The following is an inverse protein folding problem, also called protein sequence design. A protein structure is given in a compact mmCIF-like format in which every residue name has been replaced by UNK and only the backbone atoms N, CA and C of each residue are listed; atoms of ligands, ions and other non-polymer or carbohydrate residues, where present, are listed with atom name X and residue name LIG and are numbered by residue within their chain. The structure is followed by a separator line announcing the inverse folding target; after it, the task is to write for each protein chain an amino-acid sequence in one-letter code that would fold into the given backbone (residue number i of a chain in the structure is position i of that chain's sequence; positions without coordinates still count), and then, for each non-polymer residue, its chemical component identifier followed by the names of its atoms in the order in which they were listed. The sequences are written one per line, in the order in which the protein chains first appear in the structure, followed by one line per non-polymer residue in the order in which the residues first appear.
data_IF_122400932327
#
_entry.id   IF_122400932327
#
_cell.length_a   1.000
_cell.length_b   1.000
_cell.length_c   1.000
_cell.angle_alpha   90.00
_cell.angle_beta   90.00
_cell.angle_gamma   90.00
#
_symmetry.space_group_name_H-M   'P 1'
#
loop_
_entity.id
_entity.type
_entity.pdbx_description
1 polymer ?
#
# COMPACT_ATOMS: atom_id res chain seq x y z
N UNK A 1 40.88 5.12 -12.40
CA UNK A 1 40.29 6.05 -12.62
C UNK A 1 39.36 5.60 -13.29
N UNK A 2 38.07 5.21 -12.26
CA UNK A 2 36.78 4.16 -12.83
C UNK A 2 36.11 5.39 -13.25
N UNK A 3 35.74 5.16 -14.55
CA UNK A 3 34.77 6.22 -15.02
C UNK A 3 33.50 6.06 -14.87
N UNK A 4 33.15 6.65 -13.98
CA UNK A 4 31.39 6.89 -13.57
C UNK A 4 30.36 7.26 -14.22
N UNK A 5 30.16 6.74 -15.20
CA UNK A 5 28.90 6.96 -16.24
C UNK A 5 27.64 6.86 -15.48
N UNK A 6 26.50 7.37 -15.03
CA UNK A 6 25.21 7.52 -14.20
C UNK A 6 24.84 6.35 -15.51
N UNK A 7 24.48 4.83 -15.58
CA UNK A 7 23.16 4.39 -15.85
C UNK A 7 22.38 4.09 -15.28
N UNK A 8 20.66 4.73 -15.34
CA UNK A 8 19.57 4.59 -15.27
C UNK A 8 19.04 3.88 -14.13
N UNK A 9 18.41 4.59 -13.34
CA UNK A 9 17.80 4.49 -12.47
C UNK A 9 16.95 2.80 -11.55
N UNK A 10 18.35 2.67 -10.83
CA UNK A 10 17.94 1.60 -9.95
C UNK A 10 17.90 2.09 -8.26
N UNK A 11 17.25 2.46 -7.31
CA UNK A 11 17.48 2.75 -6.18
C UNK A 11 18.33 1.44 -5.39
N UNK A 12 19.74 1.18 -5.00
CA UNK A 12 19.73 0.06 -3.93
C UNK A 12 19.00 0.20 -2.45
N UNK A 13 18.01 -0.87 -2.11
CA UNK A 13 17.67 -0.93 -0.90
C UNK A 13 18.85 -1.46 -0.29
N UNK A 14 18.47 -1.14 1.24
CA UNK A 14 19.25 -1.93 2.40
C UNK A 14 19.72 -3.19 2.37
N UNK A 15 19.19 -3.79 1.72
CA UNK A 15 19.52 -5.48 1.65
C UNK A 15 20.94 -5.68 0.49
N UNK A 16 20.93 -4.51 -0.88
CA UNK A 16 21.50 -4.40 -1.69
C UNK A 16 23.19 -3.73 -1.14
N UNK A 17 22.94 -3.57 -0.65
CA UNK A 17 24.45 -2.69 -0.26
C UNK A 17 25.37 -3.89 0.70
N UNK A 18 24.47 -4.61 1.30
CA UNK A 18 25.60 -5.74 2.00
C UNK A 18 26.64 -6.49 0.26
N UNK A 19 25.81 -6.66 -0.53
CA UNK A 19 26.70 -7.59 -2.00
C UNK A 19 27.84 -6.83 -2.47
N UNK A 20 27.39 -5.44 -2.70
CA UNK A 20 28.96 -4.89 -3.26
C UNK A 20 30.15 -4.89 -2.40
N UNK A 21 30.10 -5.31 -1.17
CA UNK A 21 30.68 -5.27 0.17
C UNK A 21 31.73 -6.34 0.07
N UNK A 22 30.83 -7.29 -0.34
CA UNK A 22 31.11 -9.15 -0.29
C UNK A 22 31.80 -10.01 -1.74
N UNK A 23 30.97 -8.99 -3.31
CA UNK A 23 31.47 -9.31 -4.68
C UNK A 23 31.44 -7.92 -5.22
N UNK A 24 32.58 -8.03 -5.99
CA UNK A 24 32.79 -7.31 -7.11
C UNK A 24 31.65 -7.60 -8.03
N UNK A 25 30.42 -7.22 -8.23
CA UNK A 25 29.50 -7.55 -10.02
C UNK A 25 29.33 -6.01 -10.36
N UNK A 26 29.26 -6.02 -11.59
CA UNK A 26 28.76 -5.04 -12.18
C UNK A 26 27.10 -4.65 -11.79
N UNK A 27 26.69 -3.63 -11.68
CA UNK A 27 25.31 -3.06 -11.27
C UNK A 27 24.08 -3.25 -12.47
N UNK A 28 24.73 -3.63 -12.99
CA UNK A 28 23.55 -3.91 -14.36
C UNK A 28 23.03 -5.14 -14.20
N UNK A 29 23.36 -6.31 -13.58
CA UNK A 29 22.97 -7.53 -13.14
C UNK A 29 21.74 -7.78 -11.96
N UNK A 30 21.46 -6.59 -11.49
CA UNK A 30 20.79 -6.19 -10.44
C UNK A 30 19.38 -6.44 -10.90
N UNK A 31 18.79 -7.77 -10.73
CA UNK A 31 17.57 -7.84 -11.37
C UNK A 31 16.70 -9.17 -10.16
N UNK A 32 15.54 -9.32 -10.36
CA UNK A 32 14.91 -10.08 -9.34
C UNK A 32 15.60 -11.01 -9.25
N UNK A 33 15.82 -11.89 -8.62
CA UNK A 33 16.66 -13.19 -8.34
C UNK A 33 18.03 -12.87 -7.90
N UNK A 34 18.65 -11.89 -8.17
CA UNK A 34 20.33 -11.89 -8.08
C UNK A 34 20.75 -11.84 -6.83
N UNK A 35 19.68 -11.84 -5.40
CA UNK A 35 20.31 -11.82 -4.72
C UNK A 35 20.69 -13.59 -4.42
N UNK A 36 20.10 -14.27 -4.50
CA UNK A 36 20.06 -15.53 -4.66
C UNK A 36 21.37 -16.27 -5.90
N UNK A 37 21.45 -15.74 -6.64
CA UNK A 37 23.10 -15.77 -7.24
C UNK A 37 24.29 -15.46 -6.25
N UNK A 38 24.09 -13.95 -5.91
CA UNK A 38 25.04 -13.81 -5.55
C UNK A 38 25.56 -13.98 -3.94
N UNK A 39 24.63 -14.85 -3.12
CA UNK A 39 24.78 -16.26 -2.25
C UNK A 39 25.12 -17.37 -2.56
N UNK A 40 25.30 -17.19 -3.98
CA UNK A 40 25.59 -18.45 -4.11
C UNK A 40 27.53 -18.97 -4.44
N UNK A 41 27.20 -17.28 -4.94
CA UNK A 41 29.03 -16.98 -5.49
C UNK A 41 29.94 -16.50 -4.04
N UNK A 42 28.87 -16.01 -2.78
CA UNK A 42 29.77 -16.09 -1.55
C UNK A 42 29.86 -17.31 -0.66
N UNK A 43 29.14 -18.31 -0.75
CA UNK A 43 28.86 -19.64 0.19
C UNK A 43 28.38 -20.87 -0.60
N UNK A 44 28.53 -20.91 -2.02
CA UNK A 44 27.95 -21.99 -2.54
C UNK A 44 26.34 -22.00 -2.20
N UNK A 45 25.98 -23.42 -3.07
CA UNK A 45 24.73 -23.65 -2.97
C UNK A 45 23.77 -24.48 -1.83
N UNK A 46 24.24 -24.24 -0.90
CA UNK A 46 23.97 -24.69 0.52
C UNK A 46 23.00 -23.49 0.77
N UNK A 47 23.58 -22.21 0.65
CA UNK A 47 22.69 -21.30 0.96
C UNK A 47 21.81 -20.23 0.34
N UNK A 48 22.24 -20.29 -0.90
CA UNK A 48 20.90 -20.57 -1.95
C UNK A 48 19.44 -20.94 -1.54
N UNK A 49 20.18 -22.76 -1.66
CA UNK A 49 18.54 -23.58 -1.20
C UNK A 49 17.95 -22.63 0.26
N UNK A 50 18.65 -22.39 0.97
CA UNK A 50 17.95 -21.57 2.00
C UNK A 50 17.23 -20.39 1.98
N UNK A 51 17.93 -19.67 1.27
CA UNK A 51 17.61 -18.32 0.93
C UNK A 51 15.95 -17.94 -0.14
N UNK A 52 16.09 -19.32 -1.18
CA UNK A 52 15.25 -19.63 -1.90
C UNK A 52 13.85 -20.03 -1.25
N UNK A 53 14.21 -20.61 -0.03
CA UNK A 53 13.38 -21.54 0.97
C UNK A 53 12.18 -20.12 1.22
N UNK A 54 13.33 -19.65 1.93
CA UNK A 54 13.41 -18.60 2.91
C UNK A 54 12.39 -17.51 2.17
N UNK A 55 12.80 -17.11 0.88
CA UNK A 55 12.02 -15.64 0.04
C UNK A 55 10.73 -16.30 -0.25
N UNK A 56 10.35 -17.56 -0.35
CA UNK A 56 9.02 -18.22 -1.26
C UNK A 56 8.43 -18.30 0.08
N UNK A 57 8.24 -18.70 1.09
CA UNK A 57 7.45 -18.70 2.54
C UNK A 57 7.21 -17.12 3.37
N UNK A 58 8.43 -16.25 2.97
CA UNK A 58 8.27 -14.77 3.23
C UNK A 58 6.91 -14.37 2.04
N UNK A 59 7.18 -14.77 1.08
CA UNK A 59 6.29 -14.10 0.03
C UNK A 59 4.87 -14.73 0.36
N UNK A 60 4.74 -15.73 0.57
CA UNK A 60 3.45 -16.82 0.69
C UNK A 60 3.07 -16.18 1.83
N UNK A 61 3.69 -15.71 3.41
CA UNK A 61 3.26 -14.86 4.32
C UNK A 61 2.93 -13.70 4.01
N UNK A 62 3.16 -12.87 3.09
CA UNK A 62 2.78 -11.74 2.91
C UNK A 62 1.88 -11.31 2.33
N UNK A 63 1.55 -12.39 0.99
CA UNK A 63 0.53 -12.36 0.14
C UNK A 63 -0.66 -12.88 1.27
N UNK A 64 -0.57 -13.88 1.97
CA UNK A 64 -2.15 -14.07 2.81
C UNK A 64 -2.35 -13.08 4.30
N UNK A 65 -1.21 -12.39 4.84
CA UNK A 65 -1.23 -11.46 5.47
C UNK A 65 -2.13 -9.82 4.68
N UNK A 66 -1.62 -10.01 3.75
CA UNK A 66 -2.23 -8.69 2.88
C UNK A 66 -3.70 -9.16 2.07
N UNK A 67 -4.01 -9.86 2.39
CA UNK A 67 -5.49 -10.86 1.50
C UNK A 67 -6.50 -10.77 2.97
N UNK A 68 -5.57 -10.84 4.18
CA UNK A 68 -6.61 -10.90 5.34
C UNK A 68 -6.99 -9.15 5.53
N UNK A 69 -5.85 -8.64 5.71
CA UNK A 69 -6.13 -6.98 5.88
C UNK A 69 -7.02 -6.27 4.98
N UNK A 70 -6.82 -6.59 3.70
CA UNK A 70 -7.35 -6.07 2.78
C UNK A 70 -9.21 -6.62 3.33
N UNK A 71 -9.55 -8.11 2.87
CA UNK A 71 -10.86 -8.50 3.03
C UNK A 71 -11.56 -7.45 4.55
N UNK A 72 -10.68 -7.58 5.40
CA UNK A 72 -11.25 -6.38 6.86
C UNK A 72 -11.03 -5.29 6.59
N UNK A 73 -11.02 -4.61 6.20
CA UNK A 73 -10.80 -3.40 5.27
C UNK A 73 -12.00 -2.67 4.81
N UNK A 74 -12.46 -4.06 3.84
CA UNK A 74 -13.41 -3.59 3.31
C UNK A 74 -14.77 -4.10 4.12
N UNK A 75 -14.76 -5.29 4.67
CA UNK A 75 -15.84 -5.34 5.61
C UNK A 75 -16.16 -4.25 7.08
N UNK A 76 -15.13 -3.61 7.61
CA UNK A 76 -15.17 -2.18 7.78
C UNK A 76 -15.91 -1.17 7.06
N UNK A 77 -15.16 -0.94 5.96
CA UNK A 77 -16.22 0.21 5.16
C UNK A 77 -17.36 -0.55 5.04
N UNK A 78 -17.98 -1.36 5.06
CA UNK A 78 -19.44 -2.00 4.80
C UNK A 78 -20.46 -2.00 6.57
N UNK A 79 -19.67 -1.61 7.50
CA UNK A 79 -19.81 -1.57 9.02
C UNK A 79 -20.30 -0.13 8.80
N UNK A 80 -19.47 0.46 8.55
CA UNK A 80 -19.52 1.66 8.69
C UNK A 80 -20.72 2.33 7.76
N UNK A 81 -21.12 1.60 6.90
CA UNK A 81 -22.12 2.11 5.45
C UNK A 81 -21.55 3.11 4.74
N UNK A 82 -20.48 2.78 4.20
CA UNK A 82 -19.57 3.31 3.54
C UNK A 82 -19.75 2.64 2.18
N UNK A 83 -20.27 1.42 2.33
CA UNK A 83 -19.99 -0.28 1.00
C UNK A 83 -21.48 -0.51 1.40
N UNK A 84 -22.00 -1.37 0.39
CA UNK A 84 -24.10 -2.08 0.66
C UNK A 84 -23.55 -3.19 1.66
N UNK A 85 -24.31 -3.65 2.46
CA UNK A 85 -24.35 -5.20 3.24
C UNK A 85 -24.18 -6.10 2.69
N UNK A 86 -23.99 -6.17 1.50
CA UNK A 86 -23.23 -7.22 0.53
C UNK A 86 -21.48 -7.46 0.94
N UNK A 87 -20.93 -6.41 0.53
CA UNK A 87 -19.38 -6.52 1.36
C UNK A 87 -19.50 -6.91 2.87
N UNK A 88 -20.42 -6.74 3.71
CA UNK A 88 -19.91 -7.29 5.04
C UNK A 88 -20.93 -8.41 5.43
N UNK A 89 -20.55 -9.43 4.69
CA UNK A 89 -21.43 -10.60 4.52
C UNK A 89 -20.00 -11.51 4.72
N UNK A 90 -20.23 -12.36 5.92
CA UNK A 90 -19.39 -13.54 6.68
C UNK A 90 -19.85 -14.95 6.11
N UNK A 91 -18.24 -15.86 6.08
CA UNK A 91 -19.40 -17.09 6.12
C UNK A 91 -19.65 -17.55 7.27
N UNK A 92 -20.61 -18.88 7.07
CA UNK A 92 -21.52 -19.23 8.02
C UNK A 92 -20.62 -20.65 8.71
N UNK A 93 -19.58 -20.67 8.41
CA UNK A 93 -18.89 -21.58 8.88
C UNK A 93 -17.39 -21.07 9.85
N UNK A 94 -16.67 -19.91 8.76
CA UNK A 94 -15.66 -19.43 9.75
C UNK A 94 -15.77 -18.10 10.28
N UNK A 95 -16.63 -17.52 9.57
CA UNK A 95 -16.97 -16.21 10.48
C UNK A 95 -16.23 -15.67 9.33
N UNK A 96 -15.33 -15.49 8.31
CA UNK A 96 -14.86 -14.55 7.63
C UNK A 96 -15.32 -14.11 6.42
N UNK A 97 -14.98 -12.93 6.03
CA UNK A 97 -15.58 -11.86 5.00
C UNK A 97 -15.34 -12.59 3.38
N UNK A 98 -15.75 -13.60 3.16
CA UNK A 98 -15.47 -13.94 1.87
C UNK A 98 -15.87 -13.37 0.68
N UNK A 99 -16.83 -12.58 0.70
CA UNK A 99 -17.04 -11.37 -0.53
C UNK A 99 -15.24 -10.43 -0.59
N UNK A 100 -14.58 -10.34 0.49
CA UNK A 100 -13.38 -9.40 0.38
C UNK A 100 -12.56 -10.42 -0.14
N UNK A 101 -12.43 -11.14 0.55
CA UNK A 101 -11.40 -12.50 0.21
C UNK A 101 -11.45 -12.51 -1.21
N UNK A 102 -12.80 -13.09 -2.19
CA UNK A 102 -12.87 -13.30 -3.96
C UNK A 102 -12.22 -11.98 -3.98
N UNK A 103 -12.85 -10.73 -3.82
CA UNK A 103 -12.77 -9.30 -4.60
C UNK A 103 -11.40 -8.98 -4.74
N UNK A 104 -10.51 -9.24 -3.41
CA UNK A 104 -9.08 -8.98 -3.18
C UNK A 104 -8.25 -9.83 -4.50
N UNK A 105 -8.77 -11.32 -4.31
CA UNK A 105 -7.82 -12.53 -5.48
C UNK A 105 -7.99 -12.02 -6.63
N UNK A 106 -9.38 -11.41 -7.16
CA UNK A 106 -10.13 -11.11 -8.65
C UNK A 106 -9.06 -9.69 -8.79
N UNK A 107 -9.11 -9.07 -8.13
CA UNK A 107 -8.09 -7.62 -8.47
C UNK A 107 -6.12 -7.99 -8.53
N UNK A 108 -5.70 -8.73 -7.70
CA UNK A 108 -4.34 -9.53 -7.73
C UNK A 108 -4.35 -10.50 -9.06
N UNK A 109 -5.23 -11.16 -9.15
CA UNK A 109 -5.29 -12.21 -10.72
C UNK A 109 -5.67 -11.02 -11.84
N UNK A 110 -6.20 -10.20 -11.83
CA UNK A 110 -5.94 -9.38 -13.01
C UNK A 110 -5.00 -8.29 -13.17
N UNK A 111 -4.38 -8.18 -12.00
CA UNK A 111 -2.82 -7.43 -11.82
C UNK A 111 -1.77 -8.34 -12.56
N UNK A 112 -2.01 -9.34 -12.21
CA UNK A 112 -0.94 -10.22 -12.71
C UNK A 112 -0.83 -10.26 -14.29
N UNK A 113 -1.48 -9.99 -15.41
CA UNK A 113 -1.38 -9.25 -16.68
C UNK A 113 -0.48 -8.67 -17.15
N UNK A 114 -0.16 -7.43 -15.63
CA UNK A 114 0.85 -6.24 -15.92
C UNK A 114 2.14 -6.72 -15.46
N UNK A 115 3.12 -5.47 -16.57
CA UNK A 115 4.82 -6.12 -15.68
C UNK A 115 4.63 -5.69 -14.04
N UNK A 116 5.79 -6.30 -13.42
CA UNK A 116 5.94 -6.32 -12.40
C UNK A 116 6.38 -4.35 -11.25
N UNK A 117 7.06 -4.01 -12.34
CA UNK A 117 7.74 -3.23 -12.04
C UNK A 117 6.76 -2.15 -12.17
N UNK A 118 5.35 -1.79 -12.98
CA UNK A 118 4.46 -1.31 -13.74
C UNK A 118 4.01 -1.27 -12.12
N UNK A 119 3.33 -2.51 -11.51
CA UNK A 119 2.50 -2.85 -10.42
C UNK A 119 3.56 -2.31 -9.44
N UNK A 120 4.24 -2.38 -8.97
CA UNK A 120 5.15 -2.22 -8.12
C UNK A 120 5.42 -0.50 -7.99
N UNK A 121 5.38 0.08 -9.23
CA UNK A 121 5.90 1.50 -9.33
C UNK A 121 4.08 2.32 -9.64
N UNK A 122 2.88 1.61 -9.79
CA UNK A 122 1.75 2.31 -9.36
C UNK A 122 1.15 2.27 -8.32
N UNK A 123 1.63 1.10 -7.37
CA UNK A 123 1.19 0.68 -5.70
C UNK A 123 2.44 1.96 -5.38
N UNK A 124 2.86 2.34 -5.09
CA UNK A 124 4.20 3.35 -4.83
C UNK A 124 3.59 4.69 -4.74
N UNK A 125 3.19 5.18 -6.02
CA UNK A 125 2.31 6.26 -6.41
C UNK A 125 1.02 6.48 -5.13
N UNK A 126 0.02 5.40 -5.76
CA UNK A 126 -0.89 4.95 -4.92
C UNK A 126 -1.02 5.27 -2.83
N UNK A 127 -0.19 4.62 -2.68
CA UNK A 127 0.74 4.69 -1.42
C UNK A 127 1.19 5.77 -1.29
N UNK A 128 1.53 6.87 -2.00
CA UNK A 128 2.37 7.73 -1.71
C UNK A 128 1.38 9.21 -1.44
N UNK A 129 0.22 8.99 -2.56
CA UNK A 129 -0.82 9.91 -2.50
C UNK A 129 -1.47 9.34 -1.21
N UNK A 130 -2.19 8.48 -0.65
CA UNK A 130 -2.39 8.02 0.29
C UNK A 130 -2.09 8.53 1.24
N UNK A 131 -0.56 8.49 1.85
CA UNK A 131 0.11 9.08 2.78
C UNK A 131 0.25 10.38 2.82
N UNK A 132 0.03 11.30 1.71
CA UNK A 132 0.11 12.74 2.18
C UNK A 132 -1.41 12.97 2.60
N UNK A 133 -2.51 12.16 2.26
CA UNK A 133 -3.79 12.57 2.63
C UNK A 133 -3.76 12.45 4.29
N UNK A 134 -3.00 11.16 4.47
CA UNK A 134 -2.92 11.26 6.45
C UNK A 134 -2.25 12.35 6.79
N UNK A 135 -1.28 12.76 6.14
CA UNK A 135 -0.47 13.67 6.83
C UNK A 135 -1.05 14.97 6.40
N UNK A 136 -2.10 15.76 5.29
CA UNK A 136 -2.98 16.57 5.85
C UNK A 136 -3.74 16.32 6.63
N UNK A 137 -4.93 15.30 6.32
CA UNK A 137 -5.72 15.04 7.36
C UNK A 137 -4.76 15.29 9.27
N UNK A 138 -3.81 14.72 9.77
CA UNK A 138 -3.24 14.66 10.62
C UNK A 138 -3.16 16.25 10.98
N UNK A 139 -2.85 17.15 10.08
CA UNK A 139 -2.12 18.49 10.54
C UNK A 139 -3.45 19.40 10.75
N UNK A 140 -4.27 18.68 9.63
CA UNK A 140 -5.55 19.50 9.88
C UNK A 140 -6.84 19.34 11.25
N UNK A 141 -6.59 17.70 11.35
CA UNK A 141 -7.38 17.15 12.99
C UNK A 141 -6.68 17.96 14.34
N UNK A 142 -5.41 18.43 14.27
CA UNK A 142 -4.56 18.88 15.19
C UNK A 142 -5.15 20.18 14.86
N UNK A 143 -5.17 21.01 14.16
CA UNK A 143 -5.64 22.44 13.96
C UNK A 143 -7.03 22.52 14.08
N UNK A 144 -8.34 22.08 13.71
CA UNK A 144 -9.31 22.16 14.04
C UNK A 144 -10.14 21.70 15.48
N UNK A 145 -9.46 20.53 16.03
CA UNK A 145 -9.86 20.02 17.23
C UNK A 145 -8.33 19.53 18.15
N UNK A 146 -8.05 20.46 18.77
CA UNK A 146 -6.91 20.75 19.53
C UNK A 146 -7.27 19.96 21.24
N UNK A 147 -8.22 20.08 21.70
CA UNK A 147 -8.98 19.65 22.87
C UNK A 147 -9.21 18.11 23.12
N UNK A 148 -9.66 17.64 21.77
CA UNK A 148 -9.55 16.02 22.36
C UNK A 148 -8.57 15.47 22.94
N UNK A 149 -8.88 14.49 23.55
CA UNK A 149 -8.22 13.92 24.19
C UNK A 149 -7.36 12.48 23.69
N UNK A 150 -6.51 12.66 23.83
CA UNK A 150 -5.85 11.76 22.80
C UNK A 150 -4.85 10.62 23.92
N UNK A 151 -4.62 10.02 23.36
CA UNK A 151 -4.06 8.94 24.22
C UNK A 151 -2.20 8.90 23.82
N UNK A 152 -2.15 9.05 22.54
CA UNK A 152 -0.55 9.33 22.07
C UNK A 152 -0.71 10.19 21.49
N UNK A 153 0.68 11.62 22.02
CA UNK A 153 0.78 12.72 21.14
C UNK A 153 2.01 13.33 20.98
N UNK A 154 2.34 13.40 19.47
CA UNK A 154 3.65 14.06 19.15
C UNK A 154 4.29 15.04 19.88
N UNK A 155 5.01 15.01 20.80
CA UNK A 155 5.46 16.26 21.86
C UNK A 155 5.85 17.66 21.08
N UNK A 156 5.62 17.83 19.41
CA UNK A 156 6.32 18.88 18.66
C UNK A 156 5.07 20.09 18.92
N UNK A 157 5.21 21.38 18.41
CA UNK A 157 4.59 22.48 18.31
C UNK A 157 3.64 22.42 16.69
N UNK A 158 3.07 22.87 16.56
CA UNK A 158 1.93 22.79 15.18
C UNK A 158 3.26 23.57 14.14
N UNK A 159 3.84 24.37 14.13
CA UNK A 159 5.02 24.78 13.23
C UNK A 159 6.19 24.12 12.75
N UNK A 160 6.30 23.31 14.27
CA UNK A 160 7.35 22.26 13.65
C UNK A 160 6.75 20.72 13.35
N UNK A 161 5.43 20.45 13.63
CA UNK A 161 5.34 19.50 12.91
C UNK A 161 4.78 19.21 11.28
N UNK A 162 4.40 20.80 11.08
CA UNK A 162 4.53 20.93 9.32
C UNK A 162 5.52 20.99 8.87
N UNK A 163 6.65 21.50 9.42
CA UNK A 163 8.14 21.00 8.68
C UNK A 163 8.46 19.51 9.22
N UNK A 164 7.88 18.93 10.09
CA UNK A 164 8.51 17.37 10.38
C UNK A 164 7.66 16.67 9.05
N UNK A 165 6.51 17.57 8.60
CA UNK A 165 5.32 16.39 7.99
C UNK A 165 6.20 16.82 6.34
N UNK A 166 6.56 18.09 6.02
CA UNK A 166 6.94 18.23 4.67
C UNK A 166 8.26 17.56 4.25
N UNK A 167 9.11 17.33 4.75
CA UNK A 167 10.40 16.42 4.44
C UNK A 167 9.86 15.14 3.97
N UNK A 168 9.14 14.29 4.78
CA UNK A 168 8.54 12.88 3.95
C UNK A 168 7.41 13.02 3.20
N UNK A 169 6.50 14.51 2.88
CA UNK A 169 6.00 14.42 1.94
C UNK A 169 7.09 15.11 0.56
N UNK A 170 8.07 15.75 0.60
CA UNK A 170 8.84 16.07 -0.33
C UNK A 170 9.63 15.10 -1.06
N UNK A 171 9.87 13.48 0.33
CA UNK A 171 9.97 12.61 -0.79
C UNK A 171 9.35 11.72 -1.31
N UNK A 172 7.93 11.71 -0.72
CA UNK A 172 6.72 11.04 -1.58
C UNK A 172 6.64 11.68 -2.83
N UNK A 173 6.64 13.12 -3.01
CA UNK A 173 6.35 14.00 -4.09
C UNK A 173 7.16 13.93 -5.38
N UNK A 174 8.49 13.48 -5.02
CA UNK A 174 9.89 13.06 -5.62
C UNK A 174 9.95 11.72 -6.32
N UNK A 175 9.30 10.65 -5.93
CA UNK A 175 8.69 9.72 -5.93
C UNK A 175 7.89 9.22 -6.73
N UNK A 176 7.16 10.66 -6.89
CA UNK A 176 5.21 10.13 -7.66
C UNK A 176 5.97 10.79 -8.97
N UNK A 177 6.87 12.06 -8.89
CA UNK A 177 7.22 12.18 -10.58
C UNK A 177 8.19 12.03 -10.90
N UNK A 178 8.85 11.25 -10.40
CA UNK A 178 9.72 10.13 -11.29
C UNK A 178 9.30 8.97 -11.93
N UNK A 179 8.19 8.58 -11.85
CA UNK A 179 6.89 7.77 -12.37
C UNK A 179 6.98 7.65 -13.65
N UNK A 180 6.64 6.48 -14.09
CA UNK A 180 6.71 6.93 -15.38
C UNK A 180 5.41 7.09 -16.21
N UNK A 181 4.60 7.36 -17.43
CA UNK A 181 3.86 7.87 -18.10
C UNK A 181 2.64 6.92 -17.73
N UNK A 182 3.19 6.36 -17.82
CA UNK A 182 2.09 4.48 -18.09
C UNK A 182 1.11 4.60 -16.55
N UNK A 183 2.17 4.14 -15.61
CA UNK A 183 2.27 4.46 -14.24
C UNK A 183 1.19 5.23 -13.56
N UNK A 184 1.28 6.88 -14.46
CA UNK A 184 0.44 8.21 -13.99
C UNK A 184 -1.08 7.90 -14.71
N UNK A 185 -1.25 7.03 -15.90
CA UNK A 185 -2.26 6.92 -15.85
C UNK A 185 -3.27 5.59 -15.70
N UNK A 186 -2.49 4.75 -14.67
CA UNK A 186 -3.11 3.50 -14.26
C UNK A 186 -3.43 4.21 -13.27
N UNK A 187 -2.61 4.52 -12.14
CA UNK A 187 -2.82 5.23 -10.81
C UNK A 187 -4.04 6.69 -11.04
N UNK A 188 -3.89 7.23 -11.38
CA UNK A 188 -5.44 8.74 -12.41
C UNK A 188 -6.19 7.48 -12.54
N UNK A 189 -6.12 6.67 -13.24
CA UNK A 189 -7.45 5.89 -13.43
C UNK A 189 -8.02 5.31 -12.29
N UNK A 190 -7.24 4.57 -11.38
CA UNK A 190 -8.11 4.01 -9.94
C UNK A 190 -8.04 4.74 -9.43
N UNK A 191 -7.25 5.94 -8.83
CA UNK A 191 -8.43 7.59 -8.07
C UNK A 191 -9.28 7.95 -8.77
N UNK A 192 -9.70 8.05 -9.70
CA UNK A 192 -10.53 8.51 -10.59
C UNK A 192 -11.98 7.22 -10.17
N UNK A 193 -11.81 6.16 -10.54
CA UNK A 193 -12.15 5.09 -10.41
C UNK A 193 -12.84 5.40 -8.71
N UNK A 194 -12.07 5.04 -7.90
CA UNK A 194 -12.40 5.24 -6.40
C UNK A 194 -13.51 6.40 -6.21
N UNK A 195 -12.98 7.52 -6.70
CA UNK A 195 -14.10 8.95 -6.56
C UNK A 195 -15.38 8.43 -6.95
N UNK A 196 -15.26 8.05 -8.29
CA UNK A 196 -16.36 7.67 -9.28
C UNK A 196 -17.43 6.21 -8.49
N UNK A 197 -16.15 5.35 -8.02
CA UNK A 197 -17.19 4.44 -6.87
C UNK A 197 -17.91 5.11 -5.38
N UNK A 198 -17.06 6.22 -4.96
CA UNK A 198 -17.89 6.65 -3.60
C UNK A 198 -18.98 7.47 -4.28
N UNK A 199 -19.69 7.89 -5.22
CA UNK A 199 -20.30 9.23 -6.13
C UNK A 199 -21.66 8.23 -6.04
N UNK A 200 -21.13 7.10 -7.07
CA UNK A 200 -21.96 5.72 -7.30
C UNK A 200 -22.57 5.39 -5.91
N UNK A 201 -21.80 4.90 -4.65
CA UNK A 201 -22.18 4.20 -3.81
C UNK A 201 -23.30 5.71 -2.70
N UNK A 202 -23.24 6.98 -3.02
CA UNK A 202 -23.34 7.82 -2.55
C UNK A 202 -25.10 8.03 -3.32
N UNK A 203 -25.29 7.96 -4.61
CA UNK A 203 -26.36 7.65 -5.55
C UNK A 203 -27.52 6.58 -5.11
N UNK A 204 -26.43 5.65 -5.10
CA UNK A 204 -27.45 4.14 -4.58
C UNK A 204 -27.62 4.42 -3.43
N UNK A 205 -26.92 5.03 -2.13
CA UNK A 205 -27.59 4.64 -0.98
C UNK A 205 -28.78 6.60 -1.06
N UNK A 206 -29.02 7.52 -1.68
CA UNK A 206 -29.99 8.11 -2.27
C UNK A 206 -31.08 8.05 -2.62
N UNK A 207 -30.73 6.81 -3.79
CA UNK A 207 -32.18 6.05 -4.43
C UNK A 207 -32.28 4.45 -3.49
N UNK A 208 -32.07 4.45 -2.57
CA UNK A 208 -31.97 2.80 -1.78
C UNK A 208 -32.40 1.62 -2.44
N UNK A 209 -31.57 1.57 -3.48
CA UNK A 209 -31.11 0.74 -4.34
C UNK A 209 -30.46 -0.70 -3.76
N UNK A 210 -29.46 -0.20 -2.65
CA UNK A 210 -28.54 -0.89 -2.20
C UNK A 210 -28.95 -1.06 -0.79
N UNK A 211 -29.33 -1.94 0.02
CA UNK A 211 -29.34 -2.19 1.36
C UNK A 211 -27.93 -1.86 2.16
N UNK A 212 -28.08 -0.49 3.13
CA UNK A 212 -26.51 -0.32 3.67
C UNK A 212 -26.70 -0.78 5.02
N UNK A 213 -25.44 -0.82 5.99
CA UNK A 213 -26.21 -0.74 7.71
C UNK A 213 -26.39 0.72 7.97
N UNK A 214 -27.49 0.34 8.62
CA UNK A 214 -27.81 1.32 9.29
C UNK A 214 -27.39 1.83 10.90
N UNK A 215 -26.45 1.20 11.45
CA UNK A 215 -26.36 1.21 12.88
C UNK A 215 -25.64 2.39 13.32
N UNK A 216 -25.05 3.24 12.18
CA UNK A 216 -24.26 4.39 12.39
C UNK A 216 -25.29 5.35 13.01
N UNK A 217 -26.69 5.39 12.52
CA UNK A 217 -27.54 6.84 12.87
C UNK A 217 -27.85 6.43 14.47
N UNK A 218 -27.87 5.47 15.27
CA UNK A 218 -28.68 5.09 16.72
C UNK A 218 -27.85 5.18 17.87
N UNK A 219 -26.59 5.67 17.25
CA UNK A 219 -25.16 5.51 18.03
C UNK A 219 -24.91 7.21 18.55
N UNK A 220 -25.34 8.37 17.30
CA UNK A 220 -24.94 9.83 17.54
C UNK A 220 -26.13 10.30 18.44
N UNK A 221 -27.61 9.40 18.59
CA UNK A 221 -28.44 10.57 19.42
C UNK A 221 -28.71 9.83 20.90
N UNK A 222 -27.67 8.94 21.24
CA UNK A 222 -27.25 8.49 22.51
C UNK A 222 -25.75 8.57 22.97
N UNK A 223 -25.93 9.94 23.36
CA UNK A 223 -24.92 10.60 24.46
C UNK A 223 -25.22 12.04 24.75
#
# INVERSE_FOLDING_TARGET
MVDATPTKGKFPTVSTMAVPGAVSVDQSEWDTGFMANAAEMISRKWLKFWIEIGAVLSAIGLSEAQLSSSAFQLLGMAEIAFLPKFFGLRSKWFNTPWVGIVLSTAISLGMSYMDFQDIISSANFLYSLGMLFEFASFLWLRRKFPLIKRPYRVPMRLPLLVVMCLIPCGILVFIMAIATKLVYLISGLMTVGGIGWYFLMKFCKSKKLLKFNNKVDDDIYVE
#
